data_IF_501698807345
#
_entry.id   IF_501698807345
#
_cell.length_a   1.000
_cell.length_b   1.000
_cell.length_c   1.000
_cell.angle_alpha   90.00
_cell.angle_beta   90.00
_cell.angle_gamma   90.00
#
_symmetry.space_group_name_H-M   'P 1'
#
loop_
_entity.id
_entity.type
_entity.pdbx_description
1 polymer ?
#
# COMPACT_ATOMS: atom_id res chain seq x y z
N UNK A 1 32.44 -5.74 15.32
CA UNK A 1 31.61 -4.48 15.56
C UNK A 1 29.72 -5.02 15.03
N UNK A 2 29.42 -5.28 16.16
CA UNK A 2 28.06 -5.63 15.87
C UNK A 2 27.32 -4.44 15.79
N UNK A 3 26.69 -4.02 15.14
CA UNK A 3 25.86 -2.53 14.76
C UNK A 3 24.27 -3.24 15.78
N UNK A 4 24.18 -3.00 17.04
CA UNK A 4 23.35 -3.12 18.65
C UNK A 4 22.02 -2.36 17.29
N UNK A 5 21.14 -3.16 16.62
CA UNK A 5 20.14 -3.14 15.90
C UNK A 5 19.11 -2.32 17.08
N UNK A 6 18.52 -1.31 17.37
CA UNK A 6 17.86 -0.77 18.34
C UNK A 6 16.47 -1.21 18.25
N UNK A 7 16.37 -2.10 18.97
CA UNK A 7 14.91 -3.01 19.08
C UNK A 7 13.38 -2.08 19.33
N UNK A 8 14.04 -0.74 19.78
CA UNK A 8 12.69 0.43 19.73
C UNK A 8 11.93 0.65 18.12
N UNK A 9 12.97 0.01 17.30
CA UNK A 9 12.77 0.33 15.89
C UNK A 9 11.45 -0.35 15.25
N UNK A 10 11.39 -2.00 16.03
CA UNK A 10 10.84 -2.89 15.66
C UNK A 10 9.22 -2.89 15.66
N UNK A 11 9.25 -2.30 16.90
CA UNK A 11 7.67 -2.31 17.59
C UNK A 11 6.71 -1.11 16.92
N UNK A 12 6.72 -0.96 16.23
CA UNK A 12 5.77 -0.36 15.12
C UNK A 12 5.65 -1.51 14.55
N UNK A 13 4.20 -1.90 14.58
CA UNK A 13 3.92 -3.03 13.73
C UNK A 13 3.49 -2.50 12.49
N UNK A 14 3.95 -2.87 11.68
CA UNK A 14 3.97 -2.20 10.31
C UNK A 14 2.30 -2.59 10.12
N UNK A 15 2.03 -0.97 9.76
CA UNK A 15 0.38 -0.81 9.34
C UNK A 15 -0.06 -1.74 8.44
N UNK A 16 -1.22 -2.73 9.10
CA UNK A 16 -1.11 -3.86 7.91
C UNK A 16 -2.68 -3.29 6.58
N UNK A 17 -2.28 -3.81 5.70
CA UNK A 17 -3.14 -3.15 4.65
C UNK A 17 -4.71 -4.22 4.52
N UNK A 18 -5.58 -3.03 4.60
CA UNK A 18 -7.21 -4.22 4.76
C UNK A 18 -7.23 -4.54 3.31
N UNK A 19 -6.33 -5.74 3.33
CA UNK A 19 -7.03 -6.28 1.79
C UNK A 19 -8.70 -6.64 1.93
N UNK A 20 -9.28 -6.89 2.53
CA UNK A 20 -10.76 -7.79 2.79
C UNK A 20 -11.56 -6.39 2.19
N UNK A 21 -10.97 -4.88 2.59
CA UNK A 21 -12.15 -3.70 2.25
C UNK A 21 -11.92 -3.20 0.83
N UNK A 22 -10.75 -3.95 -0.01
CA UNK A 22 -10.65 -3.93 -1.80
C UNK A 22 -11.53 -4.25 -2.37
N UNK A 23 -12.88 -3.68 -2.41
CA UNK A 23 -13.79 -4.11 -3.93
C UNK A 23 -14.21 -3.05 -4.33
N UNK A 24 -14.95 -3.25 -5.28
CA UNK A 24 -15.64 -2.31 -6.22
C UNK A 24 -15.54 -1.07 -6.01
N UNK A 25 -15.47 -0.02 -6.18
CA UNK A 25 -15.59 1.39 -5.81
C UNK A 25 -14.62 2.06 -4.40
N UNK A 26 -14.22 1.04 -4.01
CA UNK A 26 -13.66 1.11 -2.96
C UNK A 26 -11.97 2.35 -3.66
N UNK A 27 -11.48 3.56 -2.47
CA UNK A 27 -10.26 4.26 -2.81
C UNK A 27 -9.48 4.63 -1.28
N UNK A 28 -7.87 4.47 -2.28
CA UNK A 28 -7.07 4.07 -0.82
C UNK A 28 -6.51 5.56 -1.44
N UNK A 29 -6.25 6.57 -0.33
CA UNK A 29 -4.66 7.52 -0.31
C UNK A 29 -3.65 7.28 0.98
N UNK A 30 -2.62 7.37 0.28
CA UNK A 30 -1.34 7.11 1.36
C UNK A 30 -0.15 8.20 0.59
N UNK A 31 0.62 8.95 1.78
CA UNK A 31 1.38 9.42 1.25
C UNK A 31 2.67 8.39 0.93
N UNK A 32 3.92 9.14 0.64
CA UNK A 32 5.52 8.08 0.63
C UNK A 32 5.25 8.32 1.64
N UNK A 33 5.73 8.68 2.92
CA UNK A 33 5.96 8.35 4.00
C UNK A 33 5.22 7.30 4.95
N UNK A 34 3.94 6.99 4.68
CA UNK A 34 3.37 5.97 5.28
C UNK A 34 3.06 4.48 4.64
N UNK A 35 3.78 4.71 2.64
CA UNK A 35 4.13 3.58 2.34
C UNK A 35 5.26 2.63 2.68
N UNK A 36 5.50 3.55 2.78
CA UNK A 36 7.48 2.84 3.40
C UNK A 36 7.10 1.72 4.94
N UNK A 37 6.03 2.40 5.22
CA UNK A 37 5.77 1.28 6.48
C UNK A 37 4.98 0.22 5.90
N UNK A 38 4.67 0.02 4.66
CA UNK A 38 3.62 -0.73 3.94
C UNK A 38 4.72 -1.64 3.54
N UNK A 39 5.60 -1.34 2.56
CA UNK A 39 6.32 -1.81 1.41
C UNK A 39 7.64 -1.21 1.29
N UNK A 40 8.09 -0.56 2.79
CA UNK A 40 9.29 -0.08 2.25
C UNK A 40 9.69 1.18 1.50
N UNK A 41 8.35 1.38 -0.11
CA UNK A 41 8.95 2.74 -0.89
C UNK A 41 7.16 2.52 -1.35
N UNK A 42 6.66 3.51 -2.13
CA UNK A 42 5.52 4.12 -2.64
C UNK A 42 5.43 3.51 -3.99
N UNK A 43 6.53 2.90 -4.46
CA UNK A 43 6.94 1.79 -6.11
C UNK A 43 6.66 0.30 -5.59
N UNK A 44 6.63 0.15 -4.19
CA UNK A 44 6.62 -1.42 -3.89
C UNK A 44 4.74 -1.84 -3.35
N UNK A 45 4.68 -0.16 -2.75
CA UNK A 45 3.28 -0.89 -2.25
C UNK A 45 2.16 -0.31 -3.50
N UNK A 46 2.42 0.39 -5.01
CA UNK A 46 1.66 0.18 -5.94
C UNK A 46 1.66 -0.88 -6.71
N UNK A 47 2.67 -2.20 -6.74
CA UNK A 47 2.92 -3.20 -7.12
C UNK A 47 2.56 -4.19 -6.29
N UNK A 48 2.15 -3.92 -4.99
CA UNK A 48 1.93 -4.83 -4.07
C UNK A 48 -0.01 -5.23 -4.69
N UNK A 49 -0.69 -3.97 -4.75
CA UNK A 49 -1.77 -3.45 -5.23
C UNK A 49 -2.24 -3.45 -6.45
N UNK A 50 -1.64 -3.61 -7.09
CA UNK A 50 -1.98 -4.40 -8.56
C UNK A 50 -1.46 -5.60 -8.83
N UNK A 51 -0.79 -6.53 -7.60
CA UNK A 51 -0.69 -7.82 -7.73
C UNK A 51 -1.96 -8.24 -6.95
N UNK A 52 -2.38 -7.77 -6.13
CA UNK A 52 -3.47 -8.20 -5.65
C UNK A 52 -5.12 -8.29 -6.32
N UNK A 53 -5.09 -6.70 -6.80
CA UNK A 53 -5.85 -6.39 -7.48
C UNK A 53 -6.28 -7.48 -8.89
N UNK A 54 -4.74 -7.91 -9.72
CA UNK A 54 -4.89 -8.88 -11.01
C UNK A 54 -5.16 -10.36 -9.97
N UNK A 55 -5.42 -10.62 -9.00
CA UNK A 55 -5.26 -11.84 -8.60
C UNK A 55 -7.12 -12.18 -8.13
N UNK A 56 -7.18 -10.67 -7.48
CA UNK A 56 -9.00 -10.59 -7.04
C UNK A 56 -10.19 -10.28 -8.51
N UNK A 57 -9.35 -9.96 -9.79
CA UNK A 57 -10.28 -9.53 -10.73
C UNK A 57 -10.86 -8.25 -10.66
N UNK A 58 -9.80 -7.65 -10.12
CA UNK A 58 -10.05 -6.26 -9.92
C UNK A 58 -9.16 -5.37 -10.76
N UNK A 59 -9.02 -3.80 -11.44
CA UNK A 59 -8.64 -3.21 -11.97
C UNK A 59 -7.99 -2.21 -10.63
N UNK A 60 -6.87 -1.73 -10.59
CA UNK A 60 -6.60 -0.35 -9.96
C UNK A 60 -6.36 0.79 -11.00
N UNK A 61 -6.74 1.69 -10.61
CA UNK A 61 -6.53 2.94 -10.89
C UNK A 61 -5.87 3.94 -10.05
N UNK A 62 -4.44 4.44 -10.63
CA UNK A 62 -3.73 5.68 -9.53
C UNK A 62 -3.89 6.38 -10.45
N UNK A 63 -3.88 7.98 -8.98
CA UNK A 63 -3.70 9.22 -9.21
C UNK A 63 -2.81 9.88 -8.14
N UNK A 64 -2.12 10.70 -8.74
CA UNK A 64 -1.23 11.19 -7.75
C UNK A 64 -2.10 12.92 -7.67
N UNK A 65 -1.96 13.10 -5.97
CA UNK A 65 -2.41 14.26 -5.08
C UNK A 65 -1.74 15.38 -4.36
N UNK A 66 -0.77 15.82 -5.31
CA UNK A 66 0.06 16.29 -4.32
C UNK A 66 1.43 15.72 -4.08
N UNK A 67 0.81 15.64 -2.59
CA UNK A 67 2.22 14.43 -1.54
C UNK A 67 1.56 13.08 -1.79
N UNK A 68 0.17 12.92 -1.61
CA UNK A 68 -0.28 11.72 -2.13
C UNK A 68 -0.63 10.95 -3.00
N UNK A 69 -0.69 9.80 -3.05
CA UNK A 69 -1.51 8.53 -4.13
C UNK A 69 -2.67 8.36 -3.85
N UNK A 70 -3.72 8.02 -5.03
CA UNK A 70 -5.02 7.49 -4.26
C UNK A 70 -4.94 6.45 -5.42
N UNK A 71 -5.60 5.34 -4.97
CA UNK A 71 -5.97 4.06 -5.59
C UNK A 71 -6.92 3.76 -5.66
N UNK A 72 -7.85 3.68 -7.04
CA UNK A 72 -8.96 2.98 -7.13
C UNK A 72 -9.41 2.02 -7.53
N UNK A 73 -9.96 0.74 -6.22
CA UNK A 73 -10.44 -0.40 -7.31
C UNK A 73 -11.86 -0.45 -8.33
N UNK A 74 -11.52 -1.34 -9.01
CA UNK A 74 -13.04 -1.57 -9.83
C UNK A 74 -12.94 -3.31 -10.12
N UNK A 75 -14.11 -3.98 -10.32
CA UNK A 75 -14.31 -5.09 -10.93
C UNK A 75 -13.62 -4.96 -12.65
N UNK A 76 -12.99 -5.60 -12.95
CA UNK A 76 -12.70 -6.14 -14.23
C UNK A 76 -14.03 -6.94 -14.63
N UNK A 77 -14.93 -5.60 -15.53
CA UNK A 77 -16.07 -6.28 -16.23
C UNK A 77 -15.73 -6.65 -17.73
#
# INVERSE_FOLDING_TARGET
>A
MATRVDPSRLEKDPPRIPWDEFTDGFWWEIAASEAEGYSGSLTGFRSTLYSYARRNSLTVTTRTLGTRMRFQFKEKK
#
